data_IF_922853246270
#
_entry.id   IF_922853246270
#
_cell.length_a   1.000
_cell.length_b   1.000
_cell.length_c   1.000
_cell.angle_alpha   90.00
_cell.angle_beta   90.00
_cell.angle_gamma   90.00
#
_symmetry.space_group_name_H-M   'P 1'
#
loop_
_entity.id
_entity.type
_entity.pdbx_description
1 polymer ?
#
# COMPACT_ATOMS: atom_id res chain seq x y z
N UNK A 1 37.65 -17.13 -5.11
CA UNK A 1 36.77 -17.09 -4.27
C UNK A 1 36.34 -15.92 -4.31
N UNK A 2 35.02 -15.81 -4.75
CA UNK A 2 34.48 -14.08 -4.41
C UNK A 2 33.57 -13.79 -2.98
N UNK A 3 34.04 -13.23 -2.53
CA UNK A 3 33.31 -12.78 -1.46
C UNK A 3 31.88 -11.54 -2.08
N UNK A 4 30.91 -12.30 -2.04
CA UNK A 4 29.54 -11.84 -2.20
C UNK A 4 29.12 -11.19 -0.90
N UNK A 5 29.84 -11.72 -0.19
CA UNK A 5 28.87 -11.36 1.31
C UNK A 5 28.95 -9.40 2.03
N UNK A 6 28.41 -8.84 1.92
CA UNK A 6 28.26 -7.42 2.03
C UNK A 6 27.82 -6.60 1.10
N UNK A 7 27.24 -6.63 0.05
CA UNK A 7 26.30 -5.04 -0.82
C UNK A 7 25.27 -4.79 -0.35
N UNK A 8 24.78 -5.56 1.12
CA UNK A 8 23.50 -4.68 2.06
C UNK A 8 24.08 -3.62 3.30
N UNK A 9 24.02 -2.58 2.39
CA UNK A 9 24.13 -1.36 3.50
C UNK A 9 22.87 -1.23 4.36
N UNK A 10 21.81 -1.50 4.46
CA UNK A 10 20.82 -1.13 5.30
C UNK A 10 20.29 -2.38 6.27
N UNK A 11 19.75 -1.98 6.68
CA UNK A 11 18.97 -3.51 7.59
C UNK A 11 17.54 -3.08 6.87
N UNK A 12 16.89 -4.22 6.47
CA UNK A 12 15.67 -4.71 6.29
C UNK A 12 14.79 -5.16 7.05
N UNK A 13 13.70 -4.63 6.87
CA UNK A 13 12.12 -5.06 7.65
C UNK A 13 11.39 -5.49 6.59
N UNK A 14 10.10 -6.55 6.90
CA UNK A 14 9.03 -7.01 6.38
C UNK A 14 8.16 -6.77 6.78
N UNK A 15 7.47 -5.80 6.60
CA UNK A 15 6.14 -5.24 7.22
C UNK A 15 5.02 -5.53 5.97
N UNK A 16 3.80 -5.53 6.77
CA UNK A 16 2.63 -5.39 5.75
C UNK A 16 2.69 -3.70 6.51
N UNK A 17 2.09 -3.04 4.65
CA UNK A 17 2.12 -2.04 4.37
C UNK A 17 0.61 -1.58 3.47
N UNK A 18 0.27 -0.29 3.62
CA UNK A 18 -0.57 -0.41 2.25
C UNK A 18 -0.01 0.86 1.58
N UNK A 19 0.21 1.36 0.31
CA UNK A 19 1.13 1.45 -0.40
C UNK A 19 0.29 1.68 -1.70
N UNK A 20 0.47 3.34 -1.77
CA UNK A 20 0.21 3.58 -3.13
C UNK A 20 1.08 4.15 -3.96
N UNK A 21 1.07 4.37 -5.45
CA UNK A 21 1.97 4.77 -6.40
C UNK A 21 1.68 5.03 -7.25
N UNK A 22 2.69 6.67 -8.17
CA UNK A 22 2.29 7.02 -9.48
C UNK A 22 3.42 7.35 -10.18
N UNK A 23 3.19 6.94 -11.23
CA UNK A 23 4.66 7.35 -12.29
C UNK A 23 4.37 9.01 -12.40
N UNK A 24 5.43 9.39 -12.02
CA UNK A 24 5.97 10.87 -12.32
C UNK A 24 7.05 11.53 -13.19
N UNK A 25 7.01 12.49 -13.34
CA UNK A 25 8.18 13.22 -14.18
C UNK A 25 9.62 13.18 -13.83
N UNK A 26 10.42 13.36 -14.57
CA UNK A 26 11.97 13.12 -13.83
C UNK A 26 12.19 14.32 -12.90
N UNK A 27 11.70 15.91 -13.26
CA UNK A 27 11.98 16.66 -12.72
C UNK A 27 11.01 16.91 -10.89
N UNK A 28 9.94 15.96 -11.15
CA UNK A 28 9.24 16.18 -10.06
C UNK A 28 9.79 15.83 -8.56
N UNK A 29 9.54 16.76 -7.62
CA UNK A 29 10.06 16.64 -5.72
C UNK A 29 9.24 16.58 -5.13
N UNK A 30 9.29 16.45 -4.16
CA UNK A 30 8.29 16.14 -3.43
C UNK A 30 7.52 17.54 -2.64
N UNK A 31 8.87 18.72 -2.83
CA UNK A 31 7.81 19.82 -2.43
C UNK A 31 6.69 20.80 -3.79
N UNK A 32 7.56 20.13 -5.15
CA UNK A 32 6.31 19.94 -5.89
C UNK A 32 4.96 19.54 -6.12
N UNK A 33 4.37 18.49 -5.47
CA UNK A 33 3.77 17.39 -5.29
C UNK A 33 2.82 18.13 -4.29
N UNK A 34 1.39 18.84 -4.23
CA UNK A 34 0.87 19.27 -3.30
C UNK A 34 0.36 17.92 -2.48
N UNK A 35 0.29 18.55 -1.23
CA UNK A 35 -0.24 17.63 -0.13
C UNK A 35 -1.77 16.90 -0.87
N UNK A 36 -1.74 15.85 -1.40
CA UNK A 36 -2.64 15.32 -2.54
C UNK A 36 -3.87 14.38 -1.08
N UNK A 37 -5.35 14.59 -1.68
CA UNK A 37 -6.10 13.84 -1.27
C UNK A 37 -5.75 12.45 -0.95
N UNK A 38 -4.80 11.43 -1.41
CA UNK A 38 -4.59 10.65 -1.10
C UNK A 38 -3.65 10.08 -0.17
N UNK A 39 -3.33 11.09 0.50
CA UNK A 39 -2.52 10.73 1.95
C UNK A 39 -3.88 10.52 2.61
N UNK A 40 -5.07 11.51 3.01
CA UNK A 40 -6.49 11.05 3.79
C UNK A 40 -7.28 9.43 3.50
N UNK A 41 -7.11 9.24 2.10
CA UNK A 41 -7.70 8.15 1.75
C UNK A 41 -6.17 6.94 1.97
N UNK A 42 -5.29 6.94 1.85
CA UNK A 42 -4.81 5.38 2.75
C UNK A 42 -4.69 5.62 4.36
N UNK A 43 -5.32 6.64 4.81
CA UNK A 43 -5.63 6.29 6.33
C UNK A 43 -6.96 5.96 6.40
N UNK A 44 -8.00 6.26 5.65
CA UNK A 44 -9.31 5.88 5.64
C UNK A 44 -9.46 4.32 4.80
N UNK A 45 -8.65 3.98 3.94
CA UNK A 45 -8.27 2.46 3.40
C UNK A 45 -8.27 1.93 4.56
N UNK A 46 -7.22 2.00 5.49
CA UNK A 46 -6.23 1.37 6.50
C UNK A 46 -7.52 0.93 7.63
N UNK A 47 -8.07 2.01 7.92
CA UNK A 47 -8.82 2.17 8.85
C UNK A 47 -10.53 0.98 8.71
N UNK A 48 -10.87 1.21 7.47
CA UNK A 48 -11.75 0.30 7.08
C UNK A 48 -11.71 -1.04 6.68
N UNK A 49 -10.01 -1.88 6.56
CA UNK A 49 -9.75 -2.69 6.54
C UNK A 49 -9.45 -3.46 8.09
N UNK A 50 -8.96 -2.59 9.16
CA UNK A 50 -8.99 -2.96 10.08
C UNK A 50 -10.47 -3.10 10.61
N UNK A 51 -11.98 -2.63 10.28
CA UNK A 51 -12.71 -2.64 11.01
C UNK A 51 -13.52 -3.69 10.28
N UNK A 52 -13.13 -3.86 8.79
CA UNK A 52 -13.58 -5.24 8.01
C UNK A 52 -13.05 -6.72 9.06
N UNK A 53 -11.68 -6.73 9.63
CA UNK A 53 -11.36 -7.79 10.17
C UNK A 53 -11.91 -7.54 11.76
N UNK A 54 -12.47 -6.78 12.40
CA UNK A 54 -13.22 -7.09 13.74
C UNK A 54 -14.42 -6.96 13.22
N UNK A 55 -15.11 -7.02 12.30
CA UNK A 55 -16.41 -7.63 11.73
C UNK A 55 -16.86 -8.89 11.66
N UNK A 56 -15.49 -9.15 10.97
CA UNK A 56 -15.89 -10.59 10.02
C UNK A 56 -15.09 -11.11 11.52
N UNK A 57 -14.55 -11.24 12.53
CA UNK A 57 -14.45 -12.35 13.60
C UNK A 57 -16.07 -12.19 14.38
N UNK A 58 -16.14 -10.86 14.93
CA UNK A 58 -17.33 -10.86 15.75
C UNK A 58 -18.94 -11.23 15.37
N UNK A 59 -18.98 -11.40 13.24
CA UNK A 59 -19.69 -11.53 12.64
C UNK A 59 -20.14 -13.41 12.80
N UNK A 60 -18.63 -13.71 13.14
CA UNK A 60 -18.75 -15.34 13.16
C UNK A 60 -19.03 -15.99 14.50
N UNK A 61 -19.13 -14.99 15.45
CA UNK A 61 -19.21 -15.25 17.04
C UNK A 61 -20.49 -15.22 16.93
N UNK A 62 -21.48 -14.31 16.23
CA UNK A 62 -22.70 -13.95 16.11
C UNK A 62 -23.56 -14.77 15.57
N UNK A 63 -23.00 -15.74 14.32
CA UNK A 63 -23.75 -16.42 13.61
C UNK A 63 -23.79 -17.68 14.35
N UNK A 64 -23.20 -17.89 15.25
CA UNK A 64 -23.58 -19.35 16.31
C UNK A 64 -25.02 -18.99 17.70
N UNK A 65 -25.36 -17.14 17.79
CA UNK A 65 -26.10 -17.32 18.64
C UNK A 65 -27.43 -16.11 18.28
N UNK A 66 -27.66 -15.87 17.37
CA UNK A 66 -27.94 -14.80 16.69
C UNK A 66 -28.03 -15.21 15.46
N UNK A 67 -28.30 -15.93 14.13
CA UNK A 67 -27.96 -16.02 13.15
C UNK A 67 -29.00 -15.12 11.90
N UNK A 68 -29.75 -14.65 12.52
CA UNK A 68 -30.69 -13.56 11.95
C UNK A 68 -29.90 -12.15 12.41
N UNK A 69 -29.77 -12.24 13.14
CA UNK A 69 -28.84 -10.63 12.99
C UNK A 69 -27.73 -10.80 12.84
N UNK A 70 -26.50 -11.68 12.50
CA UNK A 70 -25.19 -12.27 11.43
C UNK A 70 -26.16 -11.33 10.09
N UNK A 71 -26.95 -12.31 9.63
CA UNK A 71 -27.61 -12.07 8.02
C UNK A 71 -27.51 -10.68 7.88
N UNK A 72 -28.25 -9.78 8.61
CA UNK A 72 -28.79 -8.64 8.97
C UNK A 72 -27.73 -7.51 8.90
N UNK A 73 -26.35 -7.97 9.57
CA UNK A 73 -25.19 -7.41 9.49
C UNK A 73 -24.37 -7.51 8.65
N UNK A 74 -24.34 -8.74 7.85
CA UNK A 74 -23.53 -8.75 6.94
C UNK A 74 -24.07 -8.25 5.92
N UNK A 75 -25.25 -7.99 5.62
CA UNK A 75 -26.30 -7.39 4.77
C UNK A 75 -25.65 -6.13 4.30
N UNK A 76 -25.94 -4.77 5.41
CA UNK A 76 -25.51 -4.02 5.89
C UNK A 76 -24.24 -3.56 5.50
N UNK A 77 -23.33 -4.58 5.92
CA UNK A 77 -21.61 -4.57 6.01
C UNK A 77 -21.29 -4.45 4.23
N UNK A 78 -22.08 -5.40 3.52
CA UNK A 78 -22.02 -5.52 1.76
C UNK A 78 -22.78 -4.35 1.10
N UNK A 79 -23.85 -4.02 2.09
CA UNK A 79 -24.41 -2.26 1.17
C UNK A 79 -23.28 -1.26 1.68
N UNK A 80 -22.46 -1.66 2.38
CA UNK A 80 -21.40 0.02 2.98
C UNK A 80 -20.60 -0.37 1.91
N UNK A 81 -19.89 -1.67 1.63
CA UNK A 81 -19.16 -2.10 0.54
C UNK A 81 -19.07 -1.73 -0.67
N UNK A 82 -20.35 -1.90 -1.32
CA UNK A 82 -20.84 -1.04 -2.79
C UNK A 82 -20.86 0.47 -2.73
N UNK A 83 -21.29 0.81 -1.64
CA UNK A 83 -21.35 2.66 -1.82
C UNK A 83 -20.14 2.96 -1.66
N UNK A 84 -18.86 2.76 -1.18
CA UNK A 84 -18.15 2.82 -0.64
C UNK A 84 -17.12 2.57 -2.52
N UNK A 85 -17.65 1.27 -2.99
CA UNK A 85 -17.16 1.07 -4.50
C UNK A 85 -17.79 2.20 -5.76
N UNK A 86 -18.91 2.48 -5.20
CA UNK A 86 -19.52 3.74 -6.10
C UNK A 86 -18.94 5.19 -5.63
N UNK A 87 -18.71 5.24 -4.82
CA UNK A 87 -17.90 6.36 -4.63
C UNK A 87 -16.61 6.51 -5.27
N UNK A 88 -15.71 5.79 -5.45
CA UNK A 88 -14.28 5.41 -5.66
C UNK A 88 -14.45 5.17 -7.34
N UNK A 89 -15.69 4.62 -7.55
CA UNK A 89 -15.69 5.32 -9.15
C UNK A 89 -14.90 6.55 -9.57
N UNK A 90 -15.38 7.20 -9.21
CA UNK A 90 -14.59 8.67 -9.41
C UNK A 90 -13.28 8.60 -8.85
N UNK A 91 -12.94 8.13 -8.21
CA UNK A 91 -10.95 7.75 -8.50
C UNK A 91 -10.66 6.74 -8.82
N UNK A 92 -10.97 5.97 -10.04
CA UNK A 92 -10.13 4.92 -10.66
C UNK A 92 -8.73 5.08 -10.43
N UNK A 93 -8.58 5.85 -10.82
CA UNK A 93 -6.94 6.33 -11.55
C UNK A 93 -6.03 5.92 -9.88
N UNK A 94 -7.13 6.30 -9.21
CA UNK A 94 -5.70 5.97 -7.49
C UNK A 94 -6.17 4.59 -6.64
N UNK A 95 -7.48 4.36 -7.12
CA UNK A 95 -7.86 2.99 -6.68
C UNK A 95 -6.51 1.61 -7.11
N UNK A 96 -7.06 1.79 -8.50
CA UNK A 96 -5.46 0.63 -9.21
C UNK A 96 -4.10 0.62 -8.77
N UNK A 97 -3.66 1.49 -7.65
CA UNK A 97 -2.41 1.93 -7.67
C UNK A 97 -2.28 1.62 -5.97
N UNK A 98 -3.64 1.74 -5.09
CA UNK A 98 -3.23 1.30 -3.93
C UNK A 98 -3.77 0.29 -3.38
N UNK A 99 -2.89 -0.60 -2.36
CA UNK A 99 -2.74 -1.83 -2.06
C UNK A 99 -2.42 -2.20 -0.68
N UNK A 100 -2.44 -2.97 -0.48
CA UNK A 100 -2.14 -3.85 1.00
C UNK A 100 -1.50 -4.81 0.67
N UNK A 101 -0.45 -4.60 1.17
CA UNK A 101 1.02 -5.48 0.75
C UNK A 101 1.40 -6.29 2.03
N UNK A 102 1.05 -7.53 2.05
CA UNK A 102 1.28 -8.53 3.80
C UNK A 102 2.64 -8.86 3.97
N UNK A 103 3.68 -8.62 3.23
CA UNK A 103 4.94 -8.39 3.28
C UNK A 103 6.06 -7.99 1.86
N UNK A 104 6.03 -6.65 2.64
CA UNK A 104 6.92 -5.84 1.69
C UNK A 104 8.36 -5.63 2.34
N UNK A 105 9.30 -5.60 1.36
CA UNK A 105 10.36 -5.52 2.39
C UNK A 105 11.13 -4.11 2.53
N UNK A 106 11.17 -3.30 3.41
CA UNK A 106 11.04 -2.05 3.60
C UNK A 106 12.84 -1.71 3.97
N UNK A 107 13.48 -0.82 3.84
CA UNK A 107 14.93 -0.33 4.03
C UNK A 107 14.81 1.29 4.52
N UNK A 108 15.68 1.75 4.94
CA UNK A 108 16.00 3.15 5.16
C UNK A 108 16.38 3.50 3.39
N UNK A 109 16.69 2.94 2.26
CA UNK A 109 17.07 3.29 0.86
C UNK A 109 16.13 3.08 -0.25
N UNK A 110 14.77 2.44 0.46
CA UNK A 110 13.89 1.56 -0.13
C UNK A 110 12.95 0.41 0.04
N UNK A 111 12.26 0.40 -0.85
CA UNK A 111 10.95 -0.68 -0.89
C UNK A 111 10.77 -1.47 -2.08
N UNK A 112 10.29 -2.94 -1.68
CA UNK A 112 9.92 -3.73 -2.43
C UNK A 112 8.83 -4.58 -2.12
N UNK A 113 8.19 -4.85 -3.38
CA UNK A 113 6.78 -5.31 -2.93
C UNK A 113 5.68 -5.56 -4.17
N UNK A 114 4.77 -6.56 -4.38
CA UNK A 114 4.48 -6.80 -5.50
C UNK A 114 3.30 -5.72 -5.98
N UNK A 115 3.43 -5.59 -7.40
CA UNK A 115 2.63 -4.88 -8.78
C UNK A 115 2.04 -5.99 -9.56
N UNK A 116 1.08 -5.61 -9.84
CA UNK A 116 -0.02 -6.20 -10.99
C UNK A 116 0.32 -5.91 -12.24
N UNK A 117 1.45 -4.70 -12.71
CA UNK A 117 1.58 -4.26 -13.92
C UNK A 117 3.16 -3.91 -14.05
N UNK A 118 3.95 -4.22 -14.55
CA UNK A 118 5.41 -3.86 -14.57
C UNK A 118 5.40 -2.39 -15.48
N UNK A 119 6.54 -1.84 -14.60
CA UNK A 119 7.32 -0.35 -14.71
C UNK A 119 8.45 -0.38 -14.75
N UNK A 120 8.81 0.24 -15.74
CA UNK A 120 10.24 0.39 -16.30
C UNK A 120 11.56 1.17 -15.04
N UNK A 121 12.21 0.22 -15.91
CA UNK A 121 14.02 0.80 -14.71
C UNK A 121 13.84 2.05 -15.42
N UNK A 122 14.10 2.72 -14.17
CA UNK A 122 14.74 4.52 -14.51
C UNK A 122 13.42 5.15 -14.44
N UNK A 123 11.97 4.80 -14.04
CA UNK A 123 11.01 5.60 -14.42
C UNK A 123 11.34 5.81 -12.82
N UNK A 124 10.78 7.43 -13.12
CA UNK A 124 10.58 7.89 -11.17
C UNK A 124 9.00 7.39 -10.65
N UNK A 125 9.04 7.62 -9.76
CA UNK A 125 6.90 7.40 -8.63
C UNK A 125 7.14 7.72 -7.68
N UNK A 126 5.96 8.60 -7.25
CA UNK A 126 5.91 8.93 -6.46
C UNK A 126 5.35 7.89 -5.24
N UNK A 127 5.06 7.69 -3.99
CA UNK A 127 5.16 6.42 -3.03
C UNK A 127 4.95 7.51 -1.95
N UNK A 128 3.22 6.88 -1.49
CA UNK A 128 2.82 7.33 -0.68
C UNK A 128 2.72 5.71 0.00
N UNK A 129 2.96 5.46 1.49
CA UNK A 129 3.15 4.22 2.61
C UNK A 129 2.89 4.69 3.74
N UNK A 130 2.05 3.45 4.53
CA UNK A 130 1.74 3.51 6.14
C UNK A 130 2.30 1.79 6.14
N UNK A 131 3.62 1.94 6.80
CA UNK A 131 3.58 0.69 7.83
C UNK A 131 3.05 0.40 9.06
N UNK A 132 2.15 -0.79 9.05
CA UNK A 132 0.73 -1.26 10.07
C UNK A 132 1.73 -1.45 11.20
N UNK A 133 2.76 -2.45 11.05
CA UNK A 133 3.84 -2.13 12.67
C UNK A 133 3.38 -1.54 13.33
N UNK A 134 4.64 -0.07 12.55
CA UNK A 134 5.09 1.02 13.35
C UNK A 134 3.81 2.21 13.29
N UNK A 135 2.80 2.03 12.84
CA UNK A 135 1.77 3.00 12.27
C UNK A 135 2.51 4.23 11.59
N UNK A 136 3.45 3.89 10.78
CA UNK A 136 4.31 5.40 10.17
C UNK A 136 3.61 5.48 9.19
N UNK A 137 3.04 6.89 8.89
CA UNK A 137 3.58 6.70 7.36
C UNK A 137 4.23 8.12 6.55
N UNK A 138 4.91 7.47 4.94
CA UNK A 138 5.95 7.70 4.57
C UNK A 138 5.82 8.45 3.26
N UNK A 139 5.95 9.77 3.01
CA UNK A 139 6.18 9.86 1.57
C UNK A 139 7.65 10.16 1.01
N UNK A 140 7.43 9.48 -0.27
CA UNK A 140 8.40 9.02 -0.87
C UNK A 140 8.82 9.42 -2.53
N UNK A 141 10.22 9.98 -2.88
CA UNK A 141 10.23 9.95 -4.46
C UNK A 141 11.12 8.70 -4.41
N UNK A 142 10.60 8.03 -5.29
CA UNK A 142 11.75 6.90 -5.42
C UNK A 142 12.33 6.12 -7.35
N UNK A 143 13.19 5.88 -7.42
CA UNK A 143 13.61 5.68 -8.88
C UNK A 143 13.14 3.94 -9.04
N UNK A 144 12.77 4.00 -9.99
CA UNK A 144 12.60 2.05 -10.02
C UNK A 144 14.10 1.28 -10.73
N UNK A 145 14.37 0.30 -9.94
CA UNK A 145 15.82 0.02 -10.32
C UNK A 145 15.61 -1.50 -10.53
N UNK A 146 14.62 -2.11 -10.36
CA UNK A 146 14.04 -3.27 -10.94
C UNK A 146 12.51 -3.80 -10.79
N UNK A 147 12.30 -4.45 -11.63
CA UNK A 147 11.02 -4.72 -11.91
C UNK A 147 11.02 -6.39 -12.67
N UNK A 148 10.58 -7.26 -11.94
CA UNK A 148 11.09 -8.85 -12.20
C UNK A 148 9.60 -9.45 -12.26
N UNK A 149 9.48 -10.66 -13.18
CA UNK A 149 8.41 -11.08 -13.15
C UNK A 149 8.28 -12.08 -11.61
N UNK A 150 7.57 -12.43 -11.14
CA UNK A 150 7.03 -13.52 -10.19
C UNK A 150 6.05 -14.33 -10.09
N UNK A 151 5.78 -15.20 -11.33
CA UNK A 151 4.21 -15.82 -10.97
C UNK A 151 3.45 -15.05 -12.22
N UNK A 152 2.24 -14.46 -11.31
CA UNK A 152 1.51 -13.71 -12.30
C UNK A 152 1.17 -12.37 -11.56
N UNK A 153 2.49 -12.02 -10.91
CA UNK A 153 2.55 -10.42 -10.49
C UNK A 153 3.63 -10.30 -10.53
N UNK A 154 4.38 -9.12 -10.84
CA UNK A 154 5.97 -8.25 -11.24
C UNK A 154 6.07 -8.14 -9.72
N UNK A 155 7.36 -7.68 -9.31
CA UNK A 155 8.11 -7.46 -8.30
C UNK A 155 8.92 -6.24 -8.32
N UNK A 156 8.43 -5.21 -8.09
CA UNK A 156 9.21 -4.24 -7.84
C UNK A 156 9.81 -3.83 -6.55
N UNK A 157 11.05 -3.31 -7.12
CA UNK A 157 11.90 -2.74 -6.41
C UNK A 157 12.36 -1.05 -6.90
N UNK A 158 12.15 -0.48 -5.32
CA UNK A 158 12.60 1.22 -5.63
C UNK A 158 13.44 1.60 -4.90
N UNK A 159 14.35 2.27 -5.27
CA UNK A 159 15.24 3.26 -4.07
C UNK A 159 14.84 4.26 -4.09
N UNK A 160 14.93 5.27 -2.81
CA UNK A 160 14.31 6.38 -2.53
C UNK A 160 15.39 7.54 -2.91
N UNK A 161 14.66 8.46 -3.82
CA UNK A 161 15.40 9.38 -4.12
C UNK A 161 15.48 10.29 -3.34
N UNK A 162 13.73 10.63 -2.98
CA UNK A 162 13.69 12.24 -1.97
C UNK A 162 12.37 11.68 -0.81
N UNK A 163 12.72 11.58 0.64
CA UNK A 163 11.85 11.25 1.72
C UNK A 163 11.39 12.57 2.14
N UNK A 164 9.82 12.09 2.77
CA UNK A 164 9.41 13.31 3.52
C UNK A 164 9.93 12.55 4.56
N UNK A 165 10.51 13.76 5.49
CA UNK A 165 11.19 13.58 7.33
C UNK A 165 9.64 13.94 7.59
N UNK A 166 8.48 13.02 8.77
CA UNK A 166 7.53 13.38 9.10
C UNK A 166 7.91 13.11 10.68
N UNK A 167 7.93 13.84 11.26
CA UNK A 167 8.03 13.47 12.73
C UNK A 167 7.13 13.23 13.08
#
# INVERSE_FOLDING_TARGET
MNDERNRRRFFRITDAIHVAYEIIDEEATLESLEVDHNEVMIDAIAIIDQHNEDISQTLSELGESAPIAAKAITALNDKIDTLLNLLELDNIIIQKKLQRVEAASVSACGIAFPIAETIAVGQKIRLMMRLESANIKRNAIGCVVDCNELGEEYYLRVEFVDMSDTD
#
